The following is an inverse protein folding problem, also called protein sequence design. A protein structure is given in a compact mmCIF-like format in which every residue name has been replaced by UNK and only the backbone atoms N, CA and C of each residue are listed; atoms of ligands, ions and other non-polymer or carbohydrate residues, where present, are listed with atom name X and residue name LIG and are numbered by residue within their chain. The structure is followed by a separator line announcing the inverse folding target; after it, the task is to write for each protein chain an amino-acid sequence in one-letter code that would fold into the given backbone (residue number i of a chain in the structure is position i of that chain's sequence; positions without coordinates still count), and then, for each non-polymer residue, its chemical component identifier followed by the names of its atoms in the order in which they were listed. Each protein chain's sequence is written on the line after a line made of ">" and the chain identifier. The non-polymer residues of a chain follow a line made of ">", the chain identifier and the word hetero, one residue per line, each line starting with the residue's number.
data_IF_686825801578
#
_entry.id   IF_686825801578
#
_cell.length_a   1.000
_cell.length_b   1.000
_cell.length_c   1.000
_cell.angle_alpha   90.00
_cell.angle_beta   90.00
_cell.angle_gamma   90.00
#
_symmetry.space_group_name_H-M   'P 1'
#
loop_
_entity.id
_entity.type
_entity.pdbx_description
1 polymer ?
#
# COMPACT_ATOMS: atom_id res chain seq x y z
N UNK A 1 -10.25 -13.65 3.81
CA UNK A 1 -9.64 -12.43 3.39
C UNK A 1 -10.89 -11.60 2.17
N UNK A 2 -11.45 -10.84 2.61
CA UNK A 2 -11.72 -10.22 1.40
C UNK A 2 -11.68 -10.65 -0.14
N UNK A 3 -12.45 -11.01 -0.77
CA UNK A 3 -12.13 -10.99 -1.90
C UNK A 3 -11.86 -9.86 -3.18
N UNK A 4 -12.45 -9.17 -2.29
CA UNK A 4 -12.60 -7.41 -2.90
C UNK A 4 -12.08 -6.45 -2.23
N UNK A 5 -11.35 -4.94 -2.52
CA UNK A 5 -11.10 -4.16 -1.84
C UNK A 5 -11.50 -2.86 -2.47
N UNK A 6 -12.17 -1.86 -1.44
CA UNK A 6 -12.70 -0.79 -1.67
C UNK A 6 -11.67 -0.20 -2.06
N UNK A 7 -11.76 0.93 -2.91
CA UNK A 7 -10.97 1.91 -4.11
C UNK A 7 -11.78 3.09 -3.52
N UNK A 8 -12.80 3.23 -3.03
CA UNK A 8 -13.64 4.61 -2.41
C UNK A 8 -12.56 5.27 -1.36
N UNK A 9 -12.36 6.18 -1.83
CA UNK A 9 -11.87 6.95 -0.29
C UNK A 9 -12.70 7.70 0.81
N UNK A 10 -14.11 7.56 0.88
CA UNK A 10 -15.11 7.79 1.46
C UNK A 10 -15.40 6.63 2.65
N UNK A 11 -15.30 5.27 2.43
CA UNK A 11 -14.92 4.28 3.35
C UNK A 11 -13.66 4.55 4.34
N UNK A 12 -12.66 5.33 3.82
CA UNK A 12 -11.93 5.21 4.73
C UNK A 12 -11.49 6.26 6.00
N UNK A 13 -12.79 7.23 5.86
CA UNK A 13 -13.42 7.95 6.78
C UNK A 13 -14.58 7.15 7.43
N UNK A 14 -13.97 7.16 8.85
CA UNK A 14 -14.93 6.59 9.75
C UNK A 14 -16.52 7.23 9.88
N UNK A 15 -17.12 6.06 9.96
CA UNK A 15 -18.52 6.16 10.05
C UNK A 15 -19.33 7.89 9.78
N UNK A 16 -20.06 7.54 8.50
CA UNK A 16 -21.39 8.26 8.24
C UNK A 16 -21.69 7.79 7.30
N UNK A 17 -22.95 7.08 7.35
CA UNK A 17 -23.79 6.67 6.22
C UNK A 17 -24.74 7.82 6.37
N UNK A 18 -25.08 8.53 4.89
CA UNK A 18 -25.65 9.15 4.49
C UNK A 18 -26.02 8.58 2.82
N UNK A 19 -27.17 8.16 2.58
CA UNK A 19 -27.89 7.54 1.02
C UNK A 19 -27.54 8.36 0.36
N UNK A 20 -27.28 8.32 -1.06
CA UNK A 20 -27.96 8.82 -2.49
C UNK A 20 -27.98 7.50 -3.62
N UNK A 21 -29.09 6.83 -3.91
CA UNK A 21 -29.89 6.48 -5.14
C UNK A 21 -28.91 6.41 -6.28
N UNK A 22 -28.66 5.05 -6.05
CA UNK A 22 -27.97 4.47 -7.33
C UNK A 22 -27.57 2.80 -6.56
N UNK A 23 -27.97 1.65 -7.26
CA UNK A 23 -27.88 0.53 -6.69
C UNK A 23 -26.58 0.41 -6.08
N UNK A 24 -26.55 0.22 -4.50
CA UNK A 24 -25.18 0.04 -4.34
C UNK A 24 -24.14 -0.78 -4.53
N UNK A 25 -24.62 -1.76 -5.69
CA UNK A 25 -23.64 -2.98 -6.20
C UNK A 25 -23.06 -2.45 -7.14
N UNK A 26 -23.87 -1.49 -7.92
CA UNK A 26 -23.31 -0.86 -9.09
C UNK A 26 -22.01 0.07 -8.99
N UNK A 27 -22.29 0.59 -7.96
CA UNK A 27 -20.96 1.57 -7.24
C UNK A 27 -19.98 0.64 -6.69
N UNK A 28 -20.26 -0.37 -6.65
CA UNK A 28 -19.15 -0.88 -5.80
C UNK A 28 -18.88 -1.78 -6.49
N UNK A 29 -19.07 -2.90 -7.56
CA UNK A 29 -18.03 -2.87 -8.55
C UNK A 29 -17.14 -2.05 -9.21
N UNK A 30 -17.81 -0.55 -9.48
CA UNK A 30 -16.90 0.35 -10.38
C UNK A 30 -15.95 0.62 -9.19
N UNK A 31 -15.66 0.61 -7.86
CA UNK A 31 -14.97 1.61 -7.06
C UNK A 31 -14.20 0.24 -5.80
N UNK A 32 -14.20 -1.23 -6.14
CA UNK A 32 -13.59 -1.94 -5.72
C UNK A 32 -12.59 -2.71 -7.03
N UNK A 33 -11.31 -3.76 -6.47
CA UNK A 33 -10.62 -4.56 -7.13
C UNK A 33 -10.64 -5.55 -6.60
N UNK A 34 -10.30 -6.59 -7.17
CA UNK A 34 -10.19 -8.34 -6.97
C UNK A 34 -8.91 -8.59 -6.04
N UNK A 35 -8.83 -8.77 -4.59
CA UNK A 35 -7.63 -9.05 -3.84
C UNK A 35 -6.58 -9.93 -5.24
N UNK A 36 -6.76 -10.56 -6.18
CA UNK A 36 -6.08 -11.11 -6.63
C UNK A 36 -5.70 -10.78 -8.05
N UNK A 37 -6.12 -9.81 -8.20
CA UNK A 37 -5.27 -8.48 -8.78
C UNK A 37 -4.35 -7.79 -8.31
N UNK A 38 -3.94 -7.51 -7.11
CA UNK A 38 -3.11 -7.18 -6.43
C UNK A 38 -2.29 -8.19 -5.91
N UNK A 39 -2.43 -9.27 -5.16
CA UNK A 39 -1.41 -10.21 -4.65
C UNK A 39 -1.98 -11.66 -5.27
N UNK A 40 -0.75 -12.43 -5.42
CA UNK A 40 -0.55 -13.82 -5.65
C UNK A 40 -1.08 -14.33 -4.36
N UNK A 41 -2.34 -14.98 -4.04
CA UNK A 41 -2.93 -15.22 -3.57
C UNK A 41 -2.62 -16.82 -3.20
N UNK A 42 -2.21 -17.23 -3.89
CA UNK A 42 -1.86 -19.21 -4.48
C UNK A 42 -0.20 -18.71 -3.44
N UNK A 43 0.80 -18.03 -3.78
CA UNK A 43 1.52 -18.00 -3.76
C UNK A 43 1.82 -17.82 -1.14
N UNK A 44 0.60 -16.81 -1.50
CA UNK A 44 0.60 -16.65 0.24
C UNK A 44 -0.23 -17.68 1.28
N UNK A 45 -0.78 -18.52 0.10
CA UNK A 45 -1.36 -19.25 0.63
C UNK A 45 -0.25 -21.03 0.68
N UNK A 46 0.33 -20.94 0.39
CA UNK A 46 1.57 -21.53 0.69
C UNK A 46 2.71 -21.54 2.13
N UNK A 47 2.03 -20.30 2.37
CA UNK A 47 2.62 -19.95 3.82
C UNK A 47 1.45 -19.83 4.83
N UNK A 48 0.59 -18.99 4.60
CA UNK A 48 -0.58 -19.19 5.84
C UNK A 48 -1.94 -19.60 4.20
N UNK A 49 -2.88 -20.35 4.50
CA UNK A 49 -4.14 -20.51 3.84
C UNK A 49 -4.58 -19.49 3.77
N UNK A 50 -4.91 -18.75 2.62
CA UNK A 50 -6.07 -17.66 2.56
C UNK A 50 -6.94 -18.04 1.95
N UNK A 51 -8.38 -17.98 2.40
CA UNK A 51 -9.58 -18.38 1.86
C UNK A 51 -10.53 -17.40 1.79
N UNK A 52 -10.36 -16.91 0.15
CA UNK A 52 -11.39 -15.57 -0.02
C UNK A 52 -12.92 -15.96 0.25
N UNK A 53 -13.59 -14.42 0.82
CA UNK A 53 -15.37 -14.60 1.25
C UNK A 53 -15.99 -14.85 0.12
N UNK A 54 -15.54 -15.00 -1.03
CA UNK A 54 -16.52 -15.25 -2.09
C UNK A 54 -15.72 -17.13 -2.67
N UNK A 55 -15.17 -17.43 -1.83
CA UNK A 55 -14.64 -18.46 -2.65
C UNK A 55 -15.56 -19.84 -2.11
N UNK A 56 -15.79 -20.64 -2.38
CA UNK A 56 -16.93 -22.09 -2.50
C UNK A 56 -16.40 -22.38 -0.74
N UNK A 57 -14.83 -22.77 -0.70
CA UNK A 57 -14.42 -23.20 0.73
C UNK A 57 -14.92 -22.64 2.02
N UNK A 58 -15.64 -20.80 1.42
CA UNK A 58 -15.46 -19.91 2.76
C UNK A 58 -17.28 -20.54 2.77
N UNK A 59 -18.11 -20.38 1.73
CA UNK A 59 -19.47 -20.68 1.87
C UNK A 59 -20.00 -22.12 2.54
N UNK A 60 -18.75 -23.36 2.13
CA UNK A 60 -19.13 -24.19 2.85
C UNK A 60 -18.64 -24.31 4.75
N UNK A 61 -17.47 -23.39 4.96
CA UNK A 61 -17.65 -23.19 6.32
C UNK A 61 -18.21 -22.24 6.85
N UNK A 62 -19.06 -21.22 6.48
CA UNK A 62 -19.75 -20.46 6.89
C UNK A 62 -21.23 -21.06 7.07
N UNK A 63 -21.49 -22.03 6.18
CA UNK A 63 -22.84 -23.06 6.42
C UNK A 63 -22.67 -24.26 7.53
N UNK A 64 -21.71 -24.04 7.68
CA UNK A 64 -21.43 -25.40 8.74
C UNK A 64 -21.33 -24.69 10.04
N UNK A 65 -21.02 -23.34 10.14
CA UNK A 65 -21.01 -22.32 11.30
C UNK A 65 -22.67 -21.74 11.34
N UNK A 66 -23.08 -21.43 10.40
CA UNK A 66 -25.33 -21.34 11.12
C UNK A 66 -25.72 -22.15 11.40
N UNK A 67 -25.11 -23.39 11.29
CA UNK A 67 -26.12 -24.85 11.92
C UNK A 67 -25.41 -24.74 13.41
N UNK A 68 -24.54 -24.40 13.92
CA UNK A 68 -24.05 -24.50 14.84
C UNK A 68 -25.06 -23.47 16.06
N UNK A 69 -25.50 -23.71 17.00
CA UNK A 69 -26.44 -22.79 17.87
C UNK A 69 -25.48 -21.98 18.47
N UNK A 70 -24.06 -22.13 18.90
CA UNK A 70 -23.52 -21.30 19.76
C UNK A 70 -21.73 -21.68 19.10
N UNK A 71 -20.70 -20.86 19.47
CA UNK A 71 -19.70 -21.64 19.51
C UNK A 71 -18.76 -21.61 18.22
N UNK A 72 -19.42 -21.23 16.60
CA UNK A 72 -18.75 -21.61 15.51
C UNK A 72 -17.65 -20.75 15.00
N UNK A 73 -17.92 -19.26 15.25
CA UNK A 73 -16.43 -18.58 14.92
C UNK A 73 -16.21 -17.41 16.41
N UNK A 74 -14.48 -17.71 16.53
CA UNK A 74 -14.14 -16.98 17.94
C UNK A 74 -13.46 -15.75 17.31
N UNK A 75 -13.26 -14.66 18.03
CA UNK A 75 -12.48 -13.48 17.36
C UNK A 75 -11.38 -13.67 18.93
N UNK A 76 -10.30 -13.53 18.45
CA UNK A 76 -9.09 -13.74 19.05
C UNK A 76 -8.20 -12.27 18.67
N UNK A 77 -7.16 -11.82 20.11
CA UNK A 77 -6.84 -10.78 19.39
C UNK A 77 -5.40 -10.94 21.31
N UNK A 78 -4.25 -10.87 20.34
CA UNK A 78 -3.09 -10.97 21.69
C UNK A 78 -2.69 -12.38 21.95
N UNK A 79 -3.82 -13.46 21.35
CA UNK A 79 -3.56 -14.43 21.92
C UNK A 79 -2.70 -15.74 21.64
N UNK A 80 -1.56 -16.32 22.15
CA UNK A 80 -0.55 -17.52 21.46
C UNK A 80 -1.13 -19.13 21.24
N UNK A 81 -0.71 -19.69 20.40
CA UNK A 81 -0.83 -20.71 19.75
C UNK A 81 -1.28 -21.67 21.04
N UNK A 82 -0.15 -21.56 21.60
CA UNK A 82 -0.79 -22.60 22.79
C UNK A 82 -1.95 -22.19 23.44
N UNK A 83 -2.10 -20.98 24.31
CA UNK A 83 -3.31 -20.74 24.51
C UNK A 83 -4.68 -20.76 23.88
N UNK A 84 -4.39 -20.96 22.31
CA UNK A 84 -5.24 -21.51 21.08
C UNK A 84 -5.33 -23.11 21.57
N UNK A 85 -4.73 -23.76 21.85
CA UNK A 85 -4.92 -25.28 21.77
C UNK A 85 -5.56 -25.25 23.02
N UNK A 86 -5.07 -25.10 24.17
CA UNK A 86 -5.14 -25.29 25.66
C UNK A 86 -6.37 -24.53 26.48
N UNK A 87 -7.17 -23.57 25.42
CA UNK A 87 -8.48 -22.88 25.73
C UNK A 87 -9.34 -24.11 25.34
N UNK A 88 -10.58 -24.70 26.37
CA UNK A 88 -11.29 -25.66 25.72
C UNK A 88 -12.25 -24.75 25.40
N UNK A 89 -12.43 -23.19 25.75
CA UNK A 89 -13.05 -22.13 24.78
C UNK A 89 -13.23 -21.93 23.38
N UNK A 90 -11.79 -22.46 22.77
CA UNK A 90 -11.35 -21.65 21.28
C UNK A 90 -11.29 -23.35 20.91
N UNK A 91 -10.90 -24.29 21.52
CA UNK A 91 -10.62 -26.09 21.12
C UNK A 91 -12.19 -26.59 20.38
N UNK A 92 -13.50 -26.10 20.70
CA UNK A 92 -14.74 -26.07 19.77
C UNK A 92 -15.32 -25.13 18.56
N UNK A 93 -14.17 -24.27 18.45
CA UNK A 93 -14.16 -23.14 16.99
C UNK A 93 -14.15 -23.68 15.98
N UNK A 94 -15.02 -23.81 15.14
CA UNK A 94 -14.81 -24.24 13.27
C UNK A 94 -14.17 -22.77 13.32
N UNK A 95 -13.94 -21.58 13.11
CA UNK A 95 -13.41 -20.75 12.80
C UNK A 95 -12.89 -19.65 14.03
N UNK A 96 -11.44 -19.34 14.20
CA UNK A 96 -10.41 -18.59 15.33
C UNK A 96 -10.28 -17.53 13.29
N UNK A 97 -11.26 -16.30 14.28
CA UNK A 97 -10.93 -15.09 13.45
C UNK A 97 -9.51 -14.13 14.59
N UNK A 98 -8.72 -13.99 13.94
CA UNK A 98 -7.77 -13.38 14.11
C UNK A 98 -7.80 -12.07 13.88
N UNK A 99 -7.55 -10.76 14.89
CA UNK A 99 -6.88 -9.79 13.87
C UNK A 99 -5.55 -9.08 14.37
N UNK A 100 -4.76 -9.56 13.64
CA UNK A 100 -3.52 -10.13 13.66
C UNK A 100 -2.78 -8.65 13.43
N UNK A 101 -3.55 -7.24 12.63
CA UNK A 101 -3.30 -6.11 12.44
C UNK A 101 -4.55 -5.19 12.58
N UNK A 102 -4.91 -4.17 12.73
CA UNK A 102 -5.94 -3.44 12.24
C UNK A 102 -6.03 -3.21 11.16
N UNK A 103 -5.17 -4.00 9.95
CA UNK A 103 -4.87 -3.39 8.55
C UNK A 103 -5.03 -4.95 7.90
N UNK A 104 -4.46 -5.98 8.93
CA UNK A 104 -4.37 -7.53 7.65
C UNK A 104 -5.63 -8.69 8.51
N UNK A 105 -5.79 -9.42 7.66
CA UNK A 105 -6.64 -10.18 7.89
C UNK A 105 -5.96 -11.59 7.36
N UNK A 106 -6.06 -12.42 8.46
CA UNK A 106 -5.54 -13.55 7.90
C UNK A 106 -6.14 -14.92 8.92
N UNK A 107 -6.58 -16.22 8.24
CA UNK A 107 -6.95 -17.24 8.89
C UNK A 107 -6.07 -18.63 9.16
N UNK A 108 -5.93 -18.78 10.61
CA UNK A 108 -4.87 -20.11 11.07
C UNK A 108 -5.63 -21.19 10.43
N UNK A 109 -5.27 -22.42 10.18
CA UNK A 109 -6.02 -23.23 10.06
C UNK A 109 -5.01 -24.53 11.22
N UNK A 110 -5.79 -25.19 11.80
CA UNK A 110 -5.60 -25.98 13.13
C UNK A 110 -4.47 -26.89 12.75
N UNK A 111 -4.23 -27.29 11.63
CA UNK A 111 -4.00 -28.93 11.51
C UNK A 111 -2.16 -28.64 10.68
N UNK A 112 -1.64 -27.38 10.41
CA UNK A 112 -0.65 -27.37 9.46
C UNK A 112 1.11 -27.17 10.14
N UNK A 113 1.78 -27.56 9.65
CA UNK A 113 3.06 -28.17 10.12
C UNK A 113 4.44 -26.58 10.37
N UNK A 114 4.01 -25.51 9.79
CA UNK A 114 4.66 -24.81 9.39
C UNK A 114 4.23 -23.64 10.60
N UNK A 115 5.20 -23.35 11.68
CA UNK A 115 4.95 -22.90 12.79
C UNK A 115 5.01 -21.04 12.40
N UNK A 116 5.69 -20.81 11.30
CA UNK A 116 6.16 -19.18 11.32
C UNK A 116 4.94 -18.61 10.82
N UNK A 117 3.74 -18.60 10.00
CA UNK A 117 3.08 -18.14 9.43
C UNK A 117 2.35 -17.26 10.21
N UNK A 118 1.63 -17.13 11.64
CA UNK A 118 1.05 -16.68 12.17
C UNK A 118 0.89 -15.08 12.25
N UNK A 119 1.88 -14.60 12.36
CA UNK A 119 2.50 -13.17 11.97
C UNK A 119 3.18 -12.97 10.84
N UNK A 120 2.62 -12.68 9.81
CA UNK A 120 3.14 -12.22 8.78
C UNK A 120 3.60 -10.85 8.73
N UNK A 121 4.83 -10.51 8.60
CA UNK A 121 5.57 -9.04 8.78
C UNK A 121 4.68 -8.38 8.07
N UNK A 122 4.54 -6.95 8.35
CA UNK A 122 3.92 -5.78 7.88
C UNK A 122 4.23 -5.70 6.41
N UNK A 123 5.41 -5.83 6.03
CA UNK A 123 6.47 -5.95 4.62
C UNK A 123 5.35 -7.16 3.81
N UNK A 124 4.67 -8.22 4.27
CA UNK A 124 4.40 -9.44 4.03
C UNK A 124 3.36 -9.21 2.59
N UNK A 125 2.41 -8.90 2.56
CA UNK A 125 1.94 -8.54 1.55
C UNK A 125 2.42 -7.96 0.49
N UNK A 126 3.21 -6.60 0.67
CA UNK A 126 3.61 -6.01 -0.45
C UNK A 126 4.45 -6.54 -1.00
N UNK A 127 5.38 -7.72 -0.50
CA UNK A 127 6.14 -8.53 -1.23
C UNK A 127 5.81 -9.42 -1.98
N UNK A 128 4.24 -10.03 -2.19
CA UNK A 128 3.56 -11.11 -2.93
C UNK A 128 2.51 -10.17 -4.07
N UNK A 129 3.09 -9.61 -5.10
CA UNK A 129 2.11 -9.00 -5.81
C UNK A 129 1.18 -10.16 -6.76
N UNK A 130 0.53 -9.51 -7.47
CA UNK A 130 0.24 -10.62 -7.98
C UNK A 130 1.44 -10.44 -9.41
N UNK A 131 1.20 -11.89 -10.22
CA UNK A 131 2.01 -12.38 -10.71
C UNK A 131 1.63 -11.20 -12.31
N UNK A 132 0.87 -10.92 -12.48
CA UNK A 132 0.97 -9.99 -13.42
C UNK A 132 1.62 -8.62 -13.62
N UNK A 133 1.65 -7.87 -11.91
CA UNK A 133 2.42 -7.07 -12.00
C UNK A 133 3.66 -7.34 -11.71
N UNK A 134 3.98 -8.05 -11.31
CA UNK A 134 5.59 -8.89 -11.06
C UNK A 134 6.16 -9.02 -12.48
N UNK A 135 5.67 -9.65 -12.84
CA UNK A 135 5.98 -9.54 -14.25
C UNK A 135 6.07 -8.71 -15.22
N UNK A 136 5.42 -7.47 -15.60
CA UNK A 136 5.59 -6.36 -15.74
C UNK A 136 6.50 -5.58 -15.43
N UNK A 137 6.66 -5.55 -14.21
CA UNK A 137 7.57 -4.70 -13.66
C UNK A 137 8.72 -5.35 -13.74
N UNK A 138 9.30 -6.37 -13.81
CA UNK A 138 10.12 -7.27 -14.75
C UNK A 138 11.02 -6.63 -15.76
N UNK A 139 10.02 -6.64 -16.73
CA UNK A 139 9.82 -6.19 -18.33
C UNK A 139 10.09 -4.96 -17.97
N UNK A 140 9.90 -3.97 -17.28
CA UNK A 140 10.25 -2.67 -17.31
C UNK A 140 11.54 -2.17 -16.71
N UNK A 141 12.19 -2.94 -15.54
CA UNK A 141 13.61 -2.92 -15.21
C UNK A 141 14.53 -3.31 -16.17
N UNK A 142 14.19 -4.71 -16.62
CA UNK A 142 15.08 -5.19 -17.79
C UNK A 142 15.14 -4.05 -19.15
N UNK A 143 13.89 -2.63 -19.71
CA UNK A 143 14.25 -1.80 -20.28
C UNK A 143 14.75 -0.80 -19.50
N UNK A 144 14.50 -0.72 -18.49
CA UNK A 144 15.53 0.34 -17.68
C UNK A 144 16.91 0.22 -17.29
N UNK A 145 16.87 -0.80 -17.19
CA UNK A 145 18.49 -1.21 -17.00
C UNK A 145 18.96 -0.83 -15.72
N UNK A 146 20.22 -0.51 -15.06
CA UNK A 146 20.72 0.08 -14.09
C UNK A 146 20.02 1.64 -13.66
N UNK A 147 19.60 1.59 -12.64
CA UNK A 147 18.67 2.90 -12.46
C UNK A 147 18.16 3.20 -11.00
N UNK A 148 18.10 4.35 -10.28
CA UNK A 148 17.83 5.02 -9.19
C UNK A 148 16.33 5.24 -9.36
N UNK A 149 15.72 5.25 -7.85
CA UNK A 149 14.67 5.55 -7.78
C UNK A 149 14.02 6.35 -7.04
N UNK A 150 12.91 7.95 -6.69
CA UNK A 150 12.83 8.46 -6.18
C UNK A 150 11.01 8.58 -6.16
N UNK A 151 10.68 8.27 -4.66
CA UNK A 151 8.98 8.32 -4.60
C UNK A 151 8.56 9.93 -3.99
N UNK A 152 7.46 10.90 -4.45
CA UNK A 152 7.51 11.75 -4.26
C UNK A 152 5.63 12.00 -4.45
N UNK A 153 5.56 11.87 -2.66
CA UNK A 153 4.27 12.23 -2.73
C UNK A 153 4.09 13.45 -2.50
N UNK A 154 3.21 14.47 -3.15
CA UNK A 154 2.82 15.91 -2.59
C UNK A 154 1.34 15.96 -2.97
N UNK A 155 0.64 15.69 -4.21
CA UNK A 155 -0.69 16.19 -4.59
C UNK A 155 -1.61 15.66 -3.41
N UNK A 156 -1.89 14.91 -2.12
CA UNK A 156 -2.53 14.67 -1.66
C UNK A 156 -2.19 15.49 -0.30
N UNK A 157 -0.82 16.06 0.13
CA UNK A 157 -0.41 16.16 1.31
C UNK A 157 -0.18 17.78 1.26
N UNK A 158 0.14 18.68 0.14
CA UNK A 158 0.27 19.87 -0.07
C UNK A 158 -1.29 20.13 0.16
N UNK A 159 -2.02 20.06 0.90
CA UNK A 159 -2.99 20.68 1.39
C UNK A 159 -3.02 21.78 2.43
N UNK A 160 -2.54 23.39 2.29
CA UNK A 160 -2.88 24.25 3.62
C UNK A 160 -4.09 24.78 3.85
N UNK A 161 -4.53 25.78 5.07
CA UNK A 161 -5.21 25.80 5.45
C UNK A 161 -4.91 27.29 5.70
N UNK A 162 -5.86 28.32 5.84
CA UNK A 162 -5.55 29.76 6.70
C UNK A 162 -6.29 29.56 7.56
N UNK A 163 -5.14 29.91 8.98
CA UNK A 163 -6.13 29.90 10.06
C UNK A 163 -6.48 31.82 10.62
N UNK A 164 -7.29 31.89 11.53
CA UNK A 164 -7.93 32.56 11.90
C UNK A 164 -7.51 34.47 11.83
N UNK A 165 -5.90 34.59 11.71
CA UNK A 165 -5.29 35.40 11.28
C UNK A 165 -4.63 35.65 9.28
N UNK A 166 -5.59 34.77 8.84
CA UNK A 166 -4.89 34.09 7.47
C UNK A 166 -3.73 34.17 6.99
N UNK A 167 -2.95 33.20 8.14
CA UNK A 167 -1.63 33.21 8.03
C UNK A 167 -1.91 31.19 7.21
N UNK A 168 -0.96 31.06 6.14
CA UNK A 168 -1.39 29.76 5.92
C UNK A 168 -0.46 29.09 6.71
N UNK A 169 -1.32 27.51 6.76
CA UNK A 169 -0.61 26.13 7.93
C UNK A 169 -0.79 25.17 6.76
N UNK A 170 0.08 24.64 7.03
CA UNK A 170 0.46 23.26 6.36
C UNK A 170 0.59 21.64 7.56
N UNK A 171 0.44 20.62 7.47
CA UNK A 171 0.85 19.93 8.22
C UNK A 171 1.95 19.11 7.85
N UNK A 172 2.49 19.38 7.12
CA UNK A 172 3.59 19.10 6.56
C UNK A 172 4.62 20.58 5.84
N UNK A 173 5.50 21.01 6.84
CA UNK A 173 6.23 22.63 6.89
C UNK A 173 6.93 22.36 5.36
N UNK A 174 7.52 21.12 5.55
CA UNK A 174 8.95 21.39 4.73
C UNK A 174 8.51 20.82 3.48
N UNK A 175 7.76 20.18 3.26
CA UNK A 175 7.16 19.39 1.68
C UNK A 175 7.24 19.77 0.75
N UNK A 176 6.64 21.14 0.44
CA UNK A 176 6.87 21.72 -0.70
C UNK A 176 7.74 22.26 -1.51
N UNK A 177 8.93 23.22 -0.28
CA UNK A 177 10.20 23.47 -0.43
C UNK A 177 10.66 21.99 -0.99
N UNK A 178 11.25 21.17 0.13
CA UNK A 178 11.90 19.93 -0.05
C UNK A 178 11.60 18.24 -1.04
N UNK A 179 11.04 19.14 -2.18
CA UNK A 179 9.85 18.43 -2.76
C UNK A 179 10.12 19.09 -4.38
N UNK A 180 10.69 20.12 -4.21
CA UNK A 180 10.91 21.15 -5.25
C UNK A 180 12.10 20.67 -6.24
N UNK A 181 11.92 20.52 -7.55
CA UNK A 181 13.29 19.90 -8.73
C UNK A 181 14.30 20.49 -7.69
N UNK A 182 14.55 21.77 -7.44
CA UNK A 182 15.83 22.72 -7.59
C UNK A 182 16.39 21.97 -6.30
N UNK A 183 15.33 21.44 -5.05
CA UNK A 183 16.11 20.97 -3.55
C UNK A 183 16.10 19.34 -3.66
N UNK A 184 15.36 18.60 -4.88
CA UNK A 184 15.65 17.05 -5.18
C UNK A 184 16.46 17.19 -5.70
N UNK A 185 17.44 17.53 -6.64
CA UNK A 185 18.73 17.63 -6.77
C UNK A 185 19.63 17.66 -5.79
N UNK A 186 19.81 19.10 -5.33
CA UNK A 186 20.67 18.85 -4.14
C UNK A 186 20.86 17.53 -2.99
N UNK A 187 19.60 17.35 -2.52
CA UNK A 187 19.67 16.56 -1.91
C UNK A 187 19.83 14.61 -1.89
N UNK A 188 19.64 14.81 -3.20
CA UNK A 188 19.68 13.11 -3.78
C UNK A 188 21.10 12.69 -4.31
N UNK A 189 21.92 13.89 -4.86
CA UNK A 189 23.61 14.11 -5.20
C UNK A 189 24.21 13.59 -4.22
N UNK A 190 24.06 13.48 -2.74
CA UNK A 190 24.41 12.86 -2.02
C UNK A 190 24.55 11.55 -2.46
N UNK A 191 23.89 10.80 -2.96
CA UNK A 191 24.12 9.37 -3.11
C UNK A 191 23.61 8.67 -4.79
N UNK A 192 23.09 9.53 -5.14
CA UNK A 192 22.68 9.25 -6.70
C UNK A 192 23.57 9.97 -7.61
N UNK A 193 24.47 9.79 -8.03
CA UNK A 193 25.20 10.57 -8.82
C UNK A 193 24.96 11.41 -10.37
N UNK A 194 25.33 12.49 -10.79
CA UNK A 194 24.74 12.57 -12.05
C UNK A 194 24.74 11.75 -13.55
N UNK A 195 24.08 12.08 -14.26
CA UNK A 195 24.27 10.80 -15.85
C UNK A 195 23.16 10.04 -15.36
N UNK A 196 22.92 9.62 -14.28
CA UNK A 196 22.15 8.14 -14.13
C UNK A 196 20.76 7.97 -14.46
N UNK A 197 20.25 6.84 -14.70
CA UNK A 197 18.73 7.01 -14.85
C UNK A 197 17.99 7.05 -13.41
N UNK A 198 16.98 7.88 -13.22
CA UNK A 198 16.10 8.31 -12.04
C UNK A 198 14.84 7.83 -12.73
N UNK A 199 14.08 7.04 -12.03
CA UNK A 199 12.78 6.37 -11.95
C UNK A 199 11.99 7.33 -11.02
N UNK A 200 10.90 8.19 -11.70
CA UNK A 200 10.34 9.15 -10.66
C UNK A 200 8.48 8.30 -10.62
N UNK A 201 8.63 7.46 -9.02
CA UNK A 201 7.06 7.36 -8.93
C UNK A 201 6.38 8.59 -8.04
N UNK A 202 5.54 9.39 -8.72
CA UNK A 202 4.45 10.77 -7.92
C UNK A 202 3.25 10.77 -8.33
N UNK A 203 2.79 11.22 -7.37
CA UNK A 203 1.25 11.76 -7.13
C UNK A 203 0.84 13.31 -7.92
N UNK A 204 1.98 14.28 -8.18
CA UNK A 204 2.02 15.39 -8.84
C UNK A 204 1.29 15.45 -10.06
N UNK A 205 0.49 16.18 -9.91
CA UNK A 205 -0.61 16.78 -11.25
C UNK A 205 -0.04 17.55 -12.04
N UNK A 206 0.94 18.08 -11.98
CA UNK A 206 1.63 19.63 -13.04
C UNK A 206 2.19 18.90 -13.87
N UNK A 207 1.57 18.98 -15.14
CA UNK A 207 2.80 18.06 -16.16
C UNK A 207 4.25 19.04 -16.43
N UNK A 208 5.25 17.92 -16.19
CA UNK A 208 6.70 18.85 -16.60
C UNK A 208 7.28 19.07 -15.24
N UNK A 209 6.41 18.90 -14.08
CA UNK A 209 6.76 19.33 -12.89
C UNK A 209 8.72 19.07 -12.49
N UNK A 210 8.85 17.63 -12.76
CA UNK A 210 10.27 17.13 -12.77
C UNK A 210 11.29 17.53 -13.73
N UNK A 211 10.80 18.15 -15.04
CA UNK A 211 11.39 18.36 -16.02
C UNK A 211 13.08 19.20 -15.96
N UNK A 212 13.19 20.30 -15.17
CA UNK A 212 14.34 20.04 -14.57
C UNK A 212 15.53 19.45 -14.15
N UNK A 213 14.95 18.06 -13.36
CA UNK A 213 15.81 17.24 -13.12
C UNK A 213 16.36 16.28 -14.14
N UNK A 214 15.92 16.77 -15.03
CA UNK A 214 16.83 16.28 -16.73
C UNK A 214 18.52 17.14 -16.88
N UNK A 215 18.45 18.01 -16.32
CA UNK A 215 20.11 18.99 -16.48
C UNK A 215 21.23 18.10 -15.78
N UNK A 216 20.48 16.91 -14.89
CA UNK A 216 21.83 15.68 -14.04
C UNK A 216 21.24 14.35 -14.35
N UNK A 217 19.93 13.77 -14.53
CA UNK A 217 19.71 12.64 -14.63
C UNK A 217 18.77 12.40 -16.06
N UNK A 218 18.90 10.94 -16.16
CA UNK A 218 18.24 10.44 -17.31
C UNK A 218 16.49 10.12 -16.68
N UNK A 219 15.52 11.49 -17.37
CA UNK A 219 14.29 10.91 -16.18
C UNK A 219 13.11 9.48 -17.36
N UNK A 220 12.78 8.83 -15.58
CA UNK A 220 11.91 7.61 -16.46
C UNK A 220 10.76 7.83 -15.61
N UNK A 221 9.90 7.41 -15.92
CA UNK A 221 8.30 7.67 -15.80
C UNK A 221 7.48 6.32 -16.20
N UNK A 222 6.41 5.93 -15.45
CA UNK A 222 5.44 4.58 -15.59
C UNK A 222 5.21 5.11 -16.99
N UNK A 223 4.83 6.02 -17.67
CA UNK A 223 4.40 6.55 -18.37
C UNK A 223 5.10 6.17 -20.05
N UNK A 224 6.33 6.04 -19.55
CA UNK A 224 7.55 5.70 -20.30
C UNK A 224 6.83 4.40 -21.04
N UNK A 225 6.36 3.70 -20.72
CA UNK A 225 5.91 2.13 -20.19
C UNK A 225 4.72 1.96 -20.71
N UNK A 226 3.60 2.78 -21.08
CA UNK A 226 1.92 3.22 -21.32
C UNK A 226 1.96 1.06 -22.10
N UNK A 227 2.98 0.87 -23.43
CA UNK A 227 2.53 -0.89 -23.97
C UNK A 227 2.61 -1.65 -23.03
N UNK A 228 2.91 -1.82 -21.51
CA UNK A 228 3.57 -2.85 -20.70
C UNK A 228 1.96 -2.68 -19.89
N UNK A 229 2.10 -1.65 -19.24
CA UNK A 229 1.15 -1.38 -18.65
C UNK A 229 -0.57 -0.99 -18.55
N UNK A 230 -0.50 -0.71 -20.09
CA UNK A 230 -1.89 -0.31 -20.56
C UNK A 230 -3.22 -1.63 -20.11
N UNK A 231 -2.19 -2.77 -20.71
CA UNK A 231 -3.19 -4.24 -20.44
C UNK A 231 -3.29 -4.75 -19.19
N UNK A 232 -2.58 -3.98 -18.55
CA UNK A 232 -2.23 -4.80 -16.91
C UNK A 232 -3.13 -4.20 -15.92
N UNK A 233 -2.91 -2.59 -15.77
CA UNK A 233 -3.70 -1.82 -14.99
C UNK A 233 -4.27 -1.23 -14.93
N UNK A 234 -5.24 -1.76 -14.38
CA UNK A 234 -6.96 -1.12 -14.30
C UNK A 234 -7.26 -0.15 -13.28
N UNK A 235 -6.76 0.26 -12.55
CA UNK A 235 -6.30 1.10 -11.35
C UNK A 235 -5.39 1.65 -10.51
N UNK A 236 -5.44 2.70 -9.94
CA UNK A 236 -4.42 3.08 -9.22
C UNK A 236 -3.40 2.59 -8.09
N UNK A 237 -4.48 2.16 -7.50
CA UNK A 237 -3.49 0.51 -6.74
C UNK A 237 -2.94 -0.29 -7.25
N UNK A 238 -3.26 -0.63 -8.61
CA UNK A 238 -2.09 -1.83 -9.48
C UNK A 238 -0.94 -0.80 -9.89
N UNK A 239 -1.20 0.69 -10.27
CA UNK A 239 0.01 1.50 -10.63
C UNK A 239 0.96 1.19 -9.37
N UNK A 240 0.21 1.81 -8.38
CA UNK A 240 0.66 1.53 -7.05
C UNK A 240 1.84 0.73 -6.32
N UNK A 241 1.23 -0.39 -6.34
CA UNK A 241 1.82 -1.43 -6.59
C UNK A 241 3.07 -1.96 -7.26
N UNK A 242 2.61 -1.77 -8.42
CA UNK A 242 3.89 -1.46 -10.11
C UNK A 242 4.95 -0.89 -9.58
N UNK A 243 4.65 0.50 -9.24
CA UNK A 243 5.75 1.50 -8.82
C UNK A 243 6.73 0.99 -7.38
N UNK A 244 5.80 0.94 -6.63
CA UNK A 244 6.88 0.25 -5.38
C UNK A 244 7.30 -1.36 -5.65
N UNK A 245 7.41 -2.01 -6.93
CA UNK A 245 8.26 -3.11 -7.07
C UNK A 245 9.29 -2.35 -8.52
N UNK A 246 9.35 -1.37 -8.54
CA UNK A 246 10.15 -0.28 -10.11
C UNK A 246 11.16 -0.07 -8.48
N UNK A 247 10.54 0.56 -7.49
CA UNK A 247 11.03 1.14 -6.30
C UNK A 247 12.16 0.17 -5.17
N UNK A 248 11.56 -1.11 -5.38
CA UNK A 248 12.49 -2.24 -4.98
C UNK A 248 13.76 -2.59 -5.85
N UNK A 249 13.12 -2.79 -6.84
CA UNK A 249 14.55 -3.29 -7.88
C UNK A 249 15.60 -1.93 -8.43
N UNK A 250 15.47 -0.65 -7.61
CA UNK A 250 16.37 0.21 -7.81
C UNK A 250 17.52 0.31 -6.82
N UNK A 251 18.66 0.58 -7.63
CA UNK A 251 20.14 0.78 -6.98
C UNK A 251 20.13 1.65 -5.56
N UNK A 252 19.47 2.84 -5.55
CA UNK A 252 19.34 3.44 -4.55
C UNK A 252 17.87 3.97 -4.61
N UNK A 253 17.36 4.20 -3.69
CA UNK A 253 15.93 4.26 -3.61
C UNK A 253 15.95 5.40 -1.89
N UNK A 254 15.25 6.69 -3.26
CA UNK A 254 15.12 7.69 -2.17
C UNK A 254 13.17 8.38 -2.03
N UNK A 255 12.62 8.02 -0.39
CA UNK A 255 11.27 8.40 -0.37
C UNK A 255 11.22 9.73 0.06
N UNK A 256 10.09 10.24 0.00
CA UNK A 256 9.59 11.70 0.43
C UNK A 256 9.60 12.10 1.92
N UNK A 257 9.06 11.27 2.87
CA UNK A 257 9.09 11.17 4.07
C UNK A 257 9.95 9.36 4.81
N UNK A 258 10.34 10.08 5.35
CA UNK A 258 10.83 8.91 6.92
C UNK A 258 10.38 7.66 7.11
N UNK A 259 10.01 6.68 6.65
CA UNK A 259 8.98 5.40 7.26
C UNK A 259 9.82 4.48 7.74
N UNK A 260 11.14 4.31 7.67
CA UNK A 260 11.99 3.20 8.82
C UNK A 260 13.38 3.98 9.18
N UNK A 261 13.87 3.60 9.84
CA UNK A 261 15.27 4.28 10.32
C UNK A 261 16.39 4.28 9.09
N UNK A 262 16.37 3.35 8.35
CA UNK A 262 17.97 3.87 7.24
C UNK A 262 16.91 4.04 5.94
N UNK A 263 15.99 4.43 6.18
CA UNK A 263 15.44 5.29 4.80
C UNK A 263 16.29 6.87 4.28
N UNK A 264 16.41 6.92 2.66
CA UNK A 264 16.79 7.80 2.35
C UNK A 264 16.06 8.61 2.24
N UNK A 265 15.61 9.76 2.41
CA UNK A 265 15.03 11.00 2.40
C UNK A 265 14.43 12.40 1.80
N UNK A 266 14.08 12.44 1.01
CA UNK A 266 13.55 13.75 0.63
C UNK A 266 13.53 14.88 1.45
N UNK A 267 12.50 14.74 2.09
CA UNK A 267 11.96 15.65 3.40
C UNK A 267 12.45 14.94 4.71
N UNK A 268 13.19 16.38 5.96
CA UNK A 268 13.14 15.99 7.20
C UNK A 268 11.85 16.12 8.08
N UNK A 269 10.98 16.24 7.22
CA UNK A 269 9.38 16.21 8.42
C UNK A 269 9.84 15.01 8.73
N UNK A 270 9.06 15.12 10.11
CA UNK A 270 8.78 13.21 10.48
C UNK A 270 7.56 12.58 9.79
N UNK A 271 7.43 11.27 9.80
CA UNK A 271 6.62 10.48 9.02
C UNK A 271 5.46 10.81 9.57
N UNK A 272 5.02 10.96 11.17
CA UNK A 272 3.41 11.43 11.04
C UNK A 272 3.49 12.86 11.65
N UNK A 273 2.07 12.68 10.69
CA UNK A 273 1.27 13.84 10.49
C UNK A 273 1.40 14.68 12.15
N UNK A 274 2.40 15.82 12.36
CA UNK A 274 2.51 16.39 13.75
C UNK A 274 0.89 17.00 14.38
N UNK A 275 0.13 16.75 13.90
CA UNK A 275 -1.22 17.02 14.12
C UNK A 275 -1.14 18.37 14.64
N UNK A 276 -0.35 19.16 14.48
CA UNK A 276 0.11 20.60 14.39
C UNK A 276 -0.32 21.18 13.22
N UNK A 277 -0.99 22.37 13.32
CA UNK A 277 -0.58 23.01 11.82
C UNK A 277 0.64 24.17 12.01
N UNK A 278 1.48 24.04 10.78
CA UNK A 278 2.28 24.83 11.25
C UNK A 278 2.33 25.81 10.25
N UNK A 279 3.56 27.05 9.80
CA UNK A 279 3.96 27.47 8.59
C UNK A 279 4.18 26.96 8.04
N UNK A 280 4.71 26.64 6.50
CA UNK A 280 4.98 26.49 5.43
C UNK A 280 6.21 27.13 5.63
N UNK A 281 6.79 26.51 5.43
CA UNK A 281 8.73 26.94 4.94
C UNK A 281 8.89 27.18 3.29
N UNK A 282 8.74 28.27 2.99
CA UNK A 282 8.90 28.80 1.85
C UNK A 282 10.36 28.42 1.73
N UNK A 283 10.38 28.47 0.32
CA UNK A 283 11.83 28.36 -0.80
C UNK A 283 12.36 30.07 -0.24
#
# INVERSE_FOLDING_TARGET
>A
MPSRMCLSTVHNTKGTVHSSNATSEQRWEENSCAMESLYDIDLISRTVPVILDNSKTWHEIASRIMKLEEGGVVHVQGIGRGELKENHVYSKAILINRTASPLAWFMECKDRKKRSSVMLPYTFLPSVPAKKLNDAANKMKERLGDYDAIHVRRGDLLKNRKDRSGVERSLHPHLDRDTRPEFIVKRIAKWIPPGRTLYIASNERTPGFFSPLSDRYKLAYASNFSSILEPIIENNYQLFMLERLMMQGAKTFVKTMKEFDNDLTLCDDPKKNTKVWQKPVST
#
